data_IF_374171540811
#
_entry.id   IF_374171540811
#
_cell.length_a   1.000
_cell.length_b   1.000
_cell.length_c   1.000
_cell.angle_alpha   90.00
_cell.angle_beta   90.00
_cell.angle_gamma   90.00
#
_symmetry.space_group_name_H-M   'P 1'
#
loop_
_entity.id
_entity.type
_entity.pdbx_description
1 polymer ?
#
# COMPACT_ATOMS: atom_id res chain seq x y z
N UNK A 1 -13.92 35.32 31.24
CA UNK A 1 -14.92 34.81 30.12
C UNK A 1 -14.53 34.76 29.06
N UNK A 2 -14.41 33.84 28.30
CA UNK A 2 -14.43 32.13 27.92
C UNK A 2 -14.08 31.55 26.67
N UNK A 3 -13.46 30.29 27.19
CA UNK A 3 -12.94 29.17 26.18
C UNK A 3 -13.18 29.62 25.19
N UNK A 4 -12.27 28.50 24.31
CA UNK A 4 -12.36 28.11 23.06
C UNK A 4 -13.44 28.42 21.66
N UNK A 5 -13.12 27.63 20.45
CA UNK A 5 -13.16 26.69 19.58
C UNK A 5 -12.16 26.26 18.57
N UNK A 6 -11.35 25.27 18.29
CA UNK A 6 -10.57 25.28 17.21
C UNK A 6 -11.90 24.80 15.81
N UNK A 7 -11.46 25.28 14.66
CA UNK A 7 -12.46 23.85 13.64
C UNK A 7 -11.50 23.73 12.99
N UNK A 8 -11.70 22.41 12.10
CA UNK A 8 -10.68 21.63 11.54
C UNK A 8 -11.12 21.38 10.06
N UNK A 9 -10.33 20.57 9.00
CA UNK A 9 -10.48 20.30 7.77
C UNK A 9 -11.31 21.01 6.62
N UNK A 10 -10.65 20.71 5.35
CA UNK A 10 -10.63 19.66 4.93
C UNK A 10 -9.57 19.63 3.35
N UNK A 11 -8.51 19.26 3.64
CA UNK A 11 -7.74 18.83 2.23
C UNK A 11 -8.38 17.76 1.30
N UNK A 12 -9.12 18.40 0.15
CA UNK A 12 -9.61 18.20 -0.90
C UNK A 12 -8.62 17.51 -1.72
N UNK A 13 -7.47 16.03 -1.59
CA UNK A 13 -7.06 15.41 -2.59
C UNK A 13 -7.98 14.88 -3.79
N UNK A 14 -7.82 15.51 -5.06
CA UNK A 14 -8.41 15.25 -5.85
C UNK A 14 -7.52 13.86 -6.42
N UNK A 15 -8.58 12.43 -6.88
CA UNK A 15 -8.02 12.01 -7.18
C UNK A 15 -7.88 11.40 -9.01
N UNK A 16 -7.05 12.18 -9.43
CA UNK A 16 -6.22 11.50 -10.76
C UNK A 16 -6.17 9.84 -10.87
N UNK A 17 -7.18 9.56 -11.09
CA UNK A 17 -7.59 7.52 -11.62
C UNK A 17 -6.84 7.72 -12.93
N UNK A 18 -5.68 7.61 -13.19
CA UNK A 18 -5.23 7.30 -14.47
C UNK A 18 -5.85 6.12 -15.13
N UNK A 19 -6.46 6.08 -15.99
CA UNK A 19 -7.31 5.18 -16.32
C UNK A 19 -5.95 4.17 -18.33
N UNK A 20 -5.46 3.60 -17.31
CA UNK A 20 -4.93 2.86 -18.04
C UNK A 20 -5.82 2.00 -19.35
N UNK A 21 -6.41 2.63 -20.24
CA UNK A 21 -7.11 1.58 -21.50
C UNK A 21 -6.14 0.63 -22.29
N UNK A 22 -6.01 -0.25 -22.33
CA UNK A 22 -5.61 -1.23 -23.62
C UNK A 22 -6.32 -2.28 -23.20
N UNK A 23 -7.47 -2.33 -24.47
CA UNK A 23 -9.04 -3.53 -24.72
C UNK A 23 -8.02 -4.31 -26.45
N UNK A 24 -7.25 -5.66 -25.78
CA UNK A 24 -7.52 -6.78 -26.43
C UNK A 24 -7.40 -8.19 -25.87
N UNK A 25 -8.44 -9.00 -26.34
CA UNK A 25 -9.07 -10.06 -25.68
C UNK A 25 -8.38 -11.18 -25.13
N UNK A 26 -8.24 -12.03 -24.81
CA UNK A 26 -8.34 -13.25 -23.95
C UNK A 26 -8.83 -13.05 -22.75
N UNK A 27 -9.59 -14.60 -22.01
CA UNK A 27 -10.21 -14.32 -20.98
C UNK A 27 -9.88 -15.03 -19.93
N UNK A 28 -8.92 -13.65 -19.70
CA UNK A 28 -8.25 -13.74 -18.35
C UNK A 28 -9.39 -13.27 -17.38
N UNK A 29 -9.74 -14.14 -15.76
CA UNK A 29 -10.51 -13.93 -15.32
C UNK A 29 -10.59 -12.60 -15.00
N UNK A 30 -10.88 -11.56 -14.63
CA UNK A 30 -11.30 -10.42 -14.66
C UNK A 30 -11.24 -9.76 -13.38
N UNK A 31 -9.59 -9.95 -12.76
CA UNK A 31 -9.54 -9.38 -11.29
C UNK A 31 -9.28 -7.82 -10.87
N UNK A 32 -10.26 -7.51 -10.47
CA UNK A 32 -10.64 -6.30 -9.79
C UNK A 32 -9.42 -6.25 -9.21
N UNK A 33 -8.68 -5.34 -9.02
CA UNK A 33 -7.54 -4.46 -8.03
C UNK A 33 -7.38 -3.54 -7.61
N UNK A 34 -8.24 -2.76 -6.26
CA UNK A 34 -8.32 -1.99 -5.45
C UNK A 34 -7.52 -1.57 -4.62
N UNK A 35 -6.69 -0.46 -5.22
CA UNK A 35 -5.91 0.02 -4.41
C UNK A 35 -5.73 1.51 -3.72
N UNK A 36 -5.40 1.81 -2.72
CA UNK A 36 -5.65 3.04 -1.83
C UNK A 36 -4.50 3.27 -0.74
N UNK A 37 -4.44 4.35 -0.92
CA UNK A 37 -3.00 4.58 0.05
C UNK A 37 -3.38 5.81 1.04
N UNK A 38 -3.19 6.12 1.88
CA UNK A 38 -2.92 7.38 2.85
C UNK A 38 -1.90 7.85 3.57
N UNK A 39 -0.79 8.22 2.42
CA UNK A 39 0.26 8.49 2.77
C UNK A 39 1.74 8.49 1.57
N UNK A 40 2.21 8.35 1.78
CA UNK A 40 4.29 8.21 1.12
C UNK A 40 3.74 6.84 0.32
N UNK A 41 3.55 6.13 1.12
CA UNK A 41 3.84 4.56 0.74
C UNK A 41 2.57 4.27 0.15
N UNK A 42 3.06 3.70 -1.23
CA UNK A 42 1.71 3.36 -1.99
C UNK A 42 1.95 1.57 -2.04
N UNK A 43 0.88 0.67 -2.20
CA UNK A 43 1.13 -0.59 -3.08
C UNK A 43 1.33 -0.46 -4.14
N UNK A 44 2.76 -0.89 -5.11
CA UNK A 44 2.56 -0.69 -6.46
C UNK A 44 2.50 -1.78 -7.01
N UNK A 45 3.12 -3.36 -6.63
CA UNK A 45 1.76 -4.63 -7.18
C UNK A 45 2.24 -5.60 -6.45
N UNK A 46 0.66 -6.27 -5.96
CA UNK A 46 0.66 -7.33 -5.56
C UNK A 46 0.47 -8.73 -5.93
N UNK A 47 0.98 -9.81 -5.82
CA UNK A 47 0.88 -11.15 -5.96
C UNK A 47 -0.51 -11.76 -5.79
N UNK A 48 -1.26 -12.15 -6.53
CA UNK A 48 -2.67 -12.55 -6.02
C UNK A 48 -2.23 -14.06 -4.87
N UNK A 49 -1.20 -14.53 -5.16
CA UNK A 49 -1.14 -15.82 -4.20
C UNK A 49 -0.43 -15.31 -3.24
N UNK A 50 -0.07 -13.97 -2.71
CA UNK A 50 0.78 -13.71 -1.42
C UNK A 50 2.32 -14.04 -1.56
N UNK A 51 2.57 -13.99 -2.86
CA UNK A 51 4.16 -14.66 -2.38
C UNK A 51 5.02 -13.34 -2.19
N UNK A 52 4.65 -12.34 -2.86
CA UNK A 52 5.44 -11.05 -2.28
C UNK A 52 4.26 -9.70 -2.86
N UNK A 53 4.66 -8.61 -2.15
CA UNK A 53 4.12 -7.31 -2.04
C UNK A 53 5.01 -6.06 -2.46
N UNK A 54 4.93 -5.15 -3.50
CA UNK A 54 5.79 -4.06 -3.54
C UNK A 54 5.03 -2.95 -3.40
N UNK A 55 6.19 -2.40 -1.92
CA UNK A 55 5.85 -1.05 -1.24
C UNK A 55 6.69 0.10 -1.67
N UNK A 56 6.09 1.07 -2.26
CA UNK A 56 6.95 1.97 -3.46
C UNK A 56 6.42 3.12 -2.60
N UNK A 57 8.05 4.24 -2.51
CA UNK A 57 7.46 5.65 -2.13
C UNK A 57 7.66 6.29 -2.92
N UNK A 58 5.72 6.79 -3.36
CA UNK A 58 5.61 8.05 -4.63
C UNK A 58 5.76 9.30 -3.55
N UNK A 59 6.81 9.94 -3.06
CA UNK A 59 7.24 10.96 -2.43
C UNK A 59 8.30 11.16 -3.19
N UNK A 60 8.43 12.51 -3.74
CA UNK A 60 9.48 12.63 -4.47
C UNK A 60 11.53 12.98 -3.89
N UNK A 61 11.07 13.38 -2.69
CA UNK A 61 12.21 14.17 -1.38
C UNK A 61 11.75 13.74 -0.33
N UNK A 62 11.63 12.67 0.00
CA UNK A 62 11.12 12.09 1.48
C UNK A 62 11.57 10.77 1.89
N UNK A 63 12.45 10.47 2.44
CA UNK A 63 12.75 9.10 3.16
C UNK A 63 11.37 8.86 4.17
N UNK A 64 10.79 7.42 4.02
CA UNK A 64 9.78 7.41 4.35
C UNK A 64 10.53 6.02 5.57
N UNK A 65 10.41 6.20 6.49
CA UNK A 65 10.69 4.72 7.29
C UNK A 65 9.45 3.84 7.57
N UNK A 66 9.49 2.29 7.29
CA UNK A 66 8.28 1.60 7.56
C UNK A 66 9.17 0.74 8.15
N UNK A 67 9.88 0.90 9.24
CA UNK A 67 10.28 -0.06 10.21
C UNK A 67 8.69 -0.27 11.18
N UNK A 68 8.23 -1.67 11.52
CA UNK A 68 7.60 -2.00 12.22
C UNK A 68 6.16 -1.56 11.94
N UNK A 69 5.75 -1.02 10.47
CA UNK A 69 4.80 -1.63 9.60
C UNK A 69 4.39 -3.00 9.37
N UNK A 70 2.71 -2.55 9.80
CA UNK A 70 2.39 -4.52 9.59
C UNK A 70 1.75 -4.36 8.56
N UNK A 71 2.00 -5.09 7.46
CA UNK A 71 1.63 -5.57 6.72
C UNK A 71 0.40 -7.03 6.49
N UNK A 72 -0.79 -6.58 6.50
CA UNK A 72 -2.04 -7.74 6.80
C UNK A 72 -2.48 -8.13 5.26
N UNK A 73 -2.07 -9.58 5.16
CA UNK A 73 -2.80 -10.22 4.11
C UNK A 73 -4.02 -11.00 4.46
N UNK A 74 -5.01 -10.51 4.27
CA UNK A 74 -6.54 -11.20 4.34
C UNK A 74 -6.82 -12.07 2.98
N UNK A 75 -7.15 -13.79 3.29
CA UNK A 75 -7.61 -14.22 2.03
C UNK A 75 -8.63 -15.03 2.38
N UNK A 76 -9.83 -15.00 2.15
CA UNK A 76 -11.08 -15.33 2.33
C UNK A 76 -10.85 -17.20 2.51
N UNK A 77 -11.52 -17.65 3.49
CA UNK A 77 -10.97 -19.15 4.02
C UNK A 77 -9.91 -19.37 3.86
N UNK A 78 -9.20 -18.91 4.98
CA UNK A 78 -7.94 -18.53 5.70
C UNK A 78 -7.41 -17.35 6.50
N UNK A 79 -7.20 -18.30 7.59
CA UNK A 79 -6.21 -17.13 8.49
C UNK A 79 -6.19 -15.99 8.16
N UNK A 80 -5.87 -14.52 8.86
CA UNK A 80 -5.08 -13.19 8.92
C UNK A 80 -3.81 -13.76 8.76
N UNK A 81 -2.68 -13.18 7.89
CA UNK A 81 -1.17 -13.57 7.71
C UNK A 81 -0.71 -12.03 8.13
N UNK A 82 -0.15 -11.56 9.39
CA UNK A 82 0.29 -10.37 9.82
C UNK A 82 2.20 -10.61 9.46
N UNK A 83 2.30 -9.78 8.55
CA UNK A 83 4.12 -9.64 8.55
C UNK A 83 4.39 -8.05 8.99
N UNK A 84 5.20 -8.41 9.62
CA UNK A 84 5.59 -6.89 10.22
C UNK A 84 7.30 -7.08 9.89
N UNK A 85 6.89 -5.71 9.78
CA UNK A 85 8.89 -5.16 8.85
C UNK A 85 9.66 -5.08 9.52
N UNK A 86 10.84 -5.67 9.49
CA UNK A 86 11.66 -5.26 10.44
C UNK A 86 12.61 -3.76 10.59
N UNK A 87 13.16 -3.61 11.83
CA UNK A 87 13.49 -2.48 12.13
C UNK A 87 14.89 -2.25 11.05
N UNK A 88 14.82 -0.90 10.89
CA UNK A 88 15.88 -0.09 10.10
C UNK A 88 15.73 -0.18 8.22
N UNK A 89 14.16 -0.55 8.11
CA UNK A 89 13.81 -0.51 6.78
C UNK A 89 13.30 1.16 5.80
N UNK A 90 14.09 1.97 5.55
CA UNK A 90 14.08 3.15 5.30
C UNK A 90 13.81 3.29 3.59
N UNK A 91 12.31 3.66 2.97
CA UNK A 91 12.57 3.67 1.73
C UNK A 91 13.08 5.34 0.97
N UNK A 92 13.51 5.47 0.39
CA UNK A 92 13.97 6.60 -0.17
C UNK A 92 13.21 6.69 -0.90
N UNK A 93 12.93 8.24 -1.33
CA UNK A 93 11.98 8.95 -2.54
C UNK A 93 11.90 8.13 -3.81
N UNK A 94 11.28 7.89 -4.54
CA UNK A 94 10.75 7.14 -5.90
C UNK A 94 11.41 6.06 -6.23
N UNK A 95 11.71 4.96 -4.47
CA UNK A 95 12.55 3.49 -4.57
C UNK A 95 10.90 2.59 -3.97
N UNK A 96 11.41 1.54 -4.46
CA UNK A 96 10.47 0.50 -4.21
C UNK A 96 10.94 -0.70 -3.37
N UNK A 97 10.22 -1.20 -2.67
CA UNK A 97 11.11 -2.47 -2.12
C UNK A 97 9.91 -3.94 -2.41
N UNK A 98 10.57 -4.59 -2.33
CA UNK A 98 10.05 -5.80 -2.70
C UNK A 98 10.06 -6.69 -1.01
N UNK A 99 8.86 -7.13 -0.80
CA UNK A 99 8.68 -7.96 0.59
C UNK A 99 8.24 -9.32 0.03
N UNK A 100 8.93 -10.18 0.22
CA UNK A 100 8.54 -11.70 -1.21
C UNK A 100 8.37 -12.74 0.46
N UNK A 101 8.50 -12.74 1.72
CA UNK A 101 8.37 -13.93 2.98
C UNK A 101 6.83 -13.22 3.30
N UNK A 102 5.81 -13.10 3.07
CA UNK A 102 4.70 -12.92 3.63
C UNK A 102 4.01 -14.15 3.94
N UNK A 103 4.40 -15.61 3.67
CA UNK A 103 4.19 -17.03 4.51
C UNK A 103 4.75 -17.06 5.85
N UNK A 104 3.57 -16.84 6.71
CA UNK A 104 3.98 -16.79 8.19
C UNK A 104 4.32 -18.23 8.33
N UNK A 105 5.55 -18.45 8.86
CA UNK A 105 5.80 -20.08 9.51
C UNK A 105 4.63 -20.30 10.25
N UNK A 106 4.22 -21.67 9.77
CA UNK A 106 3.39 -22.03 10.76
C UNK A 106 3.92 -22.94 12.00
#
# INVERSE_FOLDING_TARGET
MVEQVVKTHSLQQQENTDSNRNVRGETQTKTTSQKSSKGNITISECEATGKFIVLANSHSSKEEDISGCKLKQKVEGRGDIVYTIPSGVVLKPKHAVKVSKFNCQQ
#
